data_IF_090828855616
#
_entry.id   IF_090828855616
#
_cell.length_a   1.000
_cell.length_b   1.000
_cell.length_c   1.000
_cell.angle_alpha   90.00
_cell.angle_beta   90.00
_cell.angle_gamma   90.00
#
_symmetry.space_group_name_H-M   'P 1'
#
loop_
_entity.id
_entity.type
_entity.pdbx_description
1 polymer ?
#
# COMPACT_ATOMS: atom_id res chain seq x y z
N UNK A 1 -11.21 -12.75 -15.26
CA UNK A 1 -9.28 -12.42 -14.44
C UNK A 1 -10.15 -12.63 -12.96
N UNK A 2 -8.82 -13.53 -12.68
CA UNK A 2 -8.98 -13.38 -11.07
C UNK A 2 -8.67 -11.99 -10.70
N UNK A 3 -9.15 -12.23 -9.55
CA UNK A 3 -8.90 -11.03 -8.67
C UNK A 3 -6.92 -10.21 -8.38
N UNK A 4 -6.89 -9.09 -8.58
CA UNK A 4 -5.39 -8.86 -8.67
C UNK A 4 -4.96 -8.66 -7.37
N UNK A 5 -4.13 -9.14 -6.81
CA UNK A 5 -3.88 -9.12 -4.72
C UNK A 5 -2.35 -8.21 -4.94
N UNK A 6 -2.31 -7.17 -5.20
CA UNK A 6 -1.78 -5.95 -4.64
C UNK A 6 -1.01 -5.52 -3.50
N UNK A 7 -0.10 -5.75 -3.06
CA UNK A 7 0.87 -5.11 -1.86
C UNK A 7 1.57 -3.41 -2.38
N UNK A 8 0.91 -2.98 -1.27
CA UNK A 8 1.74 -1.42 -1.70
C UNK A 8 2.41 -1.36 0.09
N UNK A 9 3.30 -0.57 -0.39
CA UNK A 9 4.66 -0.52 0.46
C UNK A 9 5.31 0.88 0.70
N UNK A 10 6.14 1.38 1.45
CA UNK A 10 6.94 2.40 1.58
C UNK A 10 7.11 2.58 3.02
N UNK A 11 7.88 3.85 3.00
CA UNK A 11 8.43 4.12 4.22
C UNK A 11 7.25 4.82 5.28
N UNK A 12 7.51 4.80 6.65
CA UNK A 12 6.09 5.16 7.49
C UNK A 12 6.46 7.18 7.36
N UNK A 13 4.90 7.40 7.33
CA UNK A 13 4.97 8.62 7.08
C UNK A 13 4.82 9.33 5.45
N UNK A 14 5.24 8.31 5.00
CA UNK A 14 5.19 8.99 3.19
C UNK A 14 3.87 8.87 2.88
N UNK A 15 2.88 8.88 3.35
CA UNK A 15 1.53 8.59 2.79
C UNK A 15 1.32 7.49 1.92
N UNK A 16 1.54 6.62 2.26
CA UNK A 16 1.29 5.08 2.03
C UNK A 16 -0.40 4.85 2.44
N UNK A 17 -0.86 5.26 3.08
CA UNK A 17 -2.72 4.50 3.61
C UNK A 17 -3.25 5.69 2.85
N UNK A 18 -2.99 6.83 2.85
CA UNK A 18 -3.68 8.03 2.16
C UNK A 18 -3.41 7.28 0.86
N UNK A 19 -2.41 7.42 0.22
CA UNK A 19 -2.43 7.18 -1.72
C UNK A 19 -3.27 5.80 -1.71
N UNK A 20 -3.35 4.30 -1.02
CA UNK A 20 -3.81 3.13 -0.91
C UNK A 20 -5.35 3.95 -0.76
N UNK A 21 -5.90 4.66 -0.08
CA UNK A 21 -7.39 4.57 0.31
C UNK A 21 -7.81 5.74 -1.21
N UNK A 22 -7.10 6.49 -1.52
CA UNK A 22 -7.35 7.31 -2.69
C UNK A 22 -7.91 6.63 -3.52
N UNK A 23 -6.29 5.37 -4.28
CA UNK A 23 -6.34 4.75 -5.32
C UNK A 23 -7.17 3.65 -4.72
N UNK A 24 -7.73 2.85 -4.12
CA UNK A 24 -9.15 1.94 -4.11
C UNK A 24 -10.31 2.70 -4.24
N UNK A 25 -10.24 4.13 -3.60
CA UNK A 25 -11.82 4.85 -3.96
C UNK A 25 -12.06 5.31 -5.02
N UNK A 26 -10.64 5.70 -5.83
CA UNK A 26 -10.84 5.99 -7.76
C UNK A 26 -11.67 4.98 -8.27
N UNK A 27 -10.36 3.14 -7.88
CA UNK A 27 -11.02 2.11 -8.79
C UNK A 27 -12.53 1.88 -8.31
N UNK A 28 -13.50 2.12 -7.20
CA UNK A 28 -14.61 1.86 -7.15
C UNK A 28 -15.66 2.78 -7.54
N UNK A 29 -15.16 4.36 -7.51
CA UNK A 29 -16.06 5.23 -8.25
C UNK A 29 -16.21 5.59 -9.87
N UNK A 30 -14.83 5.40 -9.89
CA UNK A 30 -14.57 6.06 -11.80
C UNK A 30 -14.42 4.77 -12.45
N UNK A 31 -14.16 3.49 -12.30
CA UNK A 31 -13.98 2.30 -12.60
C UNK A 31 -14.64 0.90 -12.59
N UNK A 32 -16.03 1.10 -11.59
CA UNK A 32 -16.64 0.38 -11.02
C UNK A 32 -15.98 -0.71 -10.44
N UNK A 33 -14.98 -0.90 -9.80
CA UNK A 33 -13.99 -1.74 -9.48
C UNK A 33 -14.78 -2.66 -8.24
N UNK A 34 -14.62 -3.42 -7.92
CA UNK A 34 -14.97 -4.59 -6.43
C UNK A 34 -13.42 -4.64 -5.75
N UNK A 35 -12.88 -3.86 -4.77
CA UNK A 35 -11.93 -3.41 -4.57
C UNK A 35 -12.53 -3.98 -2.49
N UNK A 36 -10.74 -4.64 -1.98
CA UNK A 36 -10.89 -5.03 -0.57
C UNK A 36 -9.65 -4.45 -0.45
N UNK A 37 -9.57 -3.72 0.60
CA UNK A 37 -8.40 -3.04 1.54
C UNK A 37 -8.07 -4.11 2.83
N UNK A 38 -7.14 -4.95 3.00
CA UNK A 38 -6.59 -5.13 4.15
C UNK A 38 -5.41 -4.67 4.50
N UNK A 39 -6.18 -3.96 5.90
CA UNK A 39 -4.88 -3.28 6.47
C UNK A 39 -3.54 -3.77 7.35
N UNK A 40 -2.54 -4.12 6.91
CA UNK A 40 -1.19 -4.83 7.87
C UNK A 40 -0.43 -3.97 8.26
N UNK A 41 -0.45 -2.69 8.57
CA UNK A 41 0.26 -1.80 9.68
C UNK A 41 -0.39 -1.67 11.13
N UNK A 42 0.30 -2.10 12.38
CA UNK A 42 -0.14 -2.14 13.63
C UNK A 42 -0.92 -1.15 14.06
N UNK A 43 -0.36 0.15 13.36
CA UNK A 43 -1.57 1.43 13.35
C UNK A 43 -2.80 1.29 12.94
N UNK A 44 -3.46 0.35 12.47
CA UNK A 44 -4.64 -0.09 11.80
C UNK A 44 -5.60 1.72 11.96
N UNK A 45 -4.63 1.97 10.88
CA UNK A 45 -5.69 3.53 9.95
C UNK A 45 -5.60 3.18 8.34
N UNK A 46 -5.23 2.10 7.96
CA UNK A 46 -5.21 1.70 6.69
C UNK A 46 -6.50 1.91 5.98
N UNK A 47 -7.97 1.63 6.55
CA UNK A 47 -9.08 1.67 6.10
C UNK A 47 -10.03 2.84 6.99
N UNK A 48 -9.54 3.95 7.22
CA UNK A 48 -10.29 4.89 8.13
C UNK A 48 -10.63 5.94 7.11
N UNK A 49 -9.96 6.55 5.87
CA UNK A 49 -10.77 7.45 5.15
C UNK A 49 -12.11 6.89 4.73
N UNK A 50 -12.37 5.65 4.21
CA UNK A 50 -12.84 4.35 3.58
C UNK A 50 -14.12 4.36 4.04
N UNK A 51 -13.63 4.22 5.44
CA UNK A 51 -15.14 3.98 6.48
C UNK A 51 -15.76 5.35 6.80
N UNK A 52 -15.00 6.66 6.73
CA UNK A 52 -15.92 7.59 7.36
C UNK A 52 -15.20 8.02 8.56
N UNK A 53 -13.97 7.03 9.03
CA UNK A 53 -13.53 6.85 11.25
C UNK A 53 -14.82 6.32 11.15
N UNK A 54 -15.48 5.64 11.07
CA UNK A 54 -16.55 4.43 11.82
C UNK A 54 -14.97 3.63 12.70
N UNK A 55 -15.25 3.15 14.04
CA UNK A 55 -14.53 2.33 14.31
C UNK A 55 -14.30 0.98 14.00
N UNK A 56 -13.16 0.29 13.75
CA UNK A 56 -12.87 -0.80 13.13
C UNK A 56 -12.35 -1.82 14.03
N UNK A 57 -13.09 -3.19 14.21
CA UNK A 57 -12.46 -4.13 15.15
C UNK A 57 -11.80 -4.55 14.40
N UNK A 58 -10.09 -5.03 14.86
CA UNK A 58 -9.42 -5.92 14.14
C UNK A 58 -9.48 -7.44 14.31
N UNK A 59 -8.39 -7.61 13.63
CA UNK A 59 -8.96 -9.13 13.44
C UNK A 59 -8.08 -9.85 14.38
N UNK A 60 -6.74 -9.06 15.11
CA UNK A 60 -5.66 -9.47 15.90
C UNK A 60 -6.86 -9.14 17.54
N UNK A 61 -7.31 -8.28 17.50
CA UNK A 61 -8.02 -7.60 18.92
C UNK A 61 -9.32 -8.87 19.15
N UNK A 62 -10.06 -8.97 18.37
CA UNK A 62 -11.35 -9.65 18.59
C UNK A 62 -10.57 -11.32 18.94
N UNK A 63 -9.22 -11.44 18.02
CA UNK A 63 -8.89 -13.12 18.85
C UNK A 63 -8.53 -12.73 20.02
N UNK A 64 -7.91 -12.05 20.50
CA UNK A 64 -7.15 -11.80 21.96
C UNK A 64 -8.44 -11.57 22.85
N UNK A 65 -9.52 -10.59 22.56
CA UNK A 65 -10.30 -10.81 23.86
C UNK A 65 -11.56 -11.63 23.73
N UNK A 66 -11.70 -12.29 22.37
CA UNK A 66 -13.10 -13.18 22.14
C UNK A 66 -12.88 -14.40 22.04
N UNK A 67 -11.29 -14.58 21.40
CA UNK A 67 -11.20 -15.99 20.83
C UNK A 67 -11.52 -16.33 19.51
N UNK A 68 -11.10 -17.32 18.92
CA UNK A 68 -11.19 -17.90 17.46
C UNK A 68 -12.39 -17.82 17.05
N UNK A 69 -13.35 -18.18 18.16
CA UNK A 69 -14.45 -19.16 17.80
C UNK A 69 -15.60 -17.83 17.31
N UNK A 70 -15.75 -16.40 18.50
CA UNK A 70 -16.06 -15.32 17.99
C UNK A 70 -15.77 -14.71 16.86
N UNK A 71 -14.74 -15.08 16.15
CA UNK A 71 -13.80 -14.40 15.10
C UNK A 71 -14.81 -14.41 13.85
N UNK A 72 -16.01 -13.53 13.29
CA UNK A 72 -16.61 -13.49 12.28
C UNK A 72 -16.83 -12.84 10.67
N UNK A 73 -16.75 -12.58 9.84
CA UNK A 73 -16.80 -11.96 8.94
C UNK A 73 -17.16 -10.25 8.84
N UNK A 74 -18.28 -10.62 9.01
CA UNK A 74 -19.36 -9.60 9.67
C UNK A 74 -18.82 -8.47 10.52
N UNK A 75 -17.64 -8.89 11.74
CA UNK A 75 -17.28 -8.30 12.60
C UNK A 75 -16.13 -7.78 12.04
N UNK A 76 -15.63 -8.38 10.99
CA UNK A 76 -13.98 -7.62 10.47
C UNK A 76 -13.99 -7.40 9.10
N UNK A 77 -14.71 -7.27 8.76
CA UNK A 77 -15.04 -6.97 7.34
C UNK A 77 -16.63 -5.49 7.35
N UNK A 78 -15.81 -4.69 7.42
CA UNK A 78 -16.70 -3.42 7.07
C UNK A 78 -17.19 -3.15 5.62
N UNK A 79 -17.75 -2.45 5.29
CA UNK A 79 -17.81 -2.04 4.04
C UNK A 79 -18.04 -0.24 3.77
N UNK A 80 -17.03 0.56 3.51
CA UNK A 80 -17.15 1.47 3.28
C UNK A 80 -17.77 2.45 1.98
N UNK A 81 -16.84 3.51 1.32
CA UNK A 81 -17.27 4.35 0.45
C UNK A 81 -16.88 3.37 -1.13
N UNK A 82 -17.75 3.15 -2.04
CA UNK A 82 -17.97 2.97 -3.18
C UNK A 82 -18.24 1.41 -3.14
N UNK A 83 -18.50 0.71 -2.03
CA UNK A 83 -18.96 -1.00 -1.53
C UNK A 83 -17.48 -1.29 -1.72
N UNK A 84 -16.34 -1.00 -0.94
CA UNK A 84 -14.69 -1.19 -0.85
C UNK A 84 -15.31 -1.95 0.31
N UNK A 85 -14.80 -2.78 0.64
CA UNK A 85 -14.66 -3.94 1.54
C UNK A 85 -13.09 -3.47 2.65
N UNK A 86 -13.33 -3.54 3.62
CA UNK A 86 -12.37 -3.45 4.77
C UNK A 86 -12.34 -4.19 5.64
N UNK A 87 -10.37 -4.53 5.85
CA UNK A 87 -10.44 -5.05 7.18
C UNK A 87 -8.88 -4.94 7.50
N UNK A 88 -8.86 -4.92 9.02
CA UNK A 88 -7.44 -4.29 9.76
C UNK A 88 -6.78 -5.37 10.49
N UNK A 89 -5.66 -6.46 9.80
CA UNK A 89 -5.31 -7.15 11.00
C UNK A 89 -4.71 -6.61 12.15
N UNK A 90 -4.99 -5.21 12.82
CA UNK A 90 -4.44 -4.68 13.98
C UNK A 90 -2.79 -5.35 13.99
N UNK A 91 -2.51 -5.00 15.56
CA UNK A 91 -1.03 -4.83 15.76
C UNK A 91 -1.02 -5.47 17.27
N UNK A 92 -0.12 -6.36 17.36
CA UNK A 92 0.38 -6.30 19.26
C UNK A 92 0.13 -5.15 19.88
N UNK A 93 0.05 -5.78 21.26
CA UNK A 93 0.43 -4.76 22.35
C UNK A 93 1.15 -3.57 22.57
N UNK A 94 1.43 -2.58 22.51
CA UNK A 94 3.11 -1.52 22.55
C UNK A 94 3.53 -2.19 23.14
N UNK A 95 4.78 -2.70 23.06
CA UNK A 95 5.91 -3.14 23.41
C UNK A 95 6.13 -4.74 23.90
N UNK A 96 5.15 -5.57 23.14
CA UNK A 96 5.11 -6.90 23.18
C UNK A 96 4.49 -7.57 21.93
N UNK A 97 5.38 -8.85 21.80
CA UNK A 97 4.63 -9.50 20.30
C UNK A 97 5.81 -9.01 19.51
N UNK A 98 4.99 -9.84 18.58
CA UNK A 98 6.17 -9.50 16.39
C UNK A 98 5.07 -8.77 15.89
N UNK A 99 4.59 -7.08 15.61
CA UNK A 99 3.67 -7.27 14.55
C UNK A 99 3.78 -7.72 13.01
N UNK A 100 4.42 -8.26 12.54
CA UNK A 100 5.06 -9.17 11.34
C UNK A 100 4.32 -10.59 11.85
N UNK A 101 4.49 -11.05 12.57
CA UNK A 101 3.48 -12.77 12.78
C UNK A 101 2.20 -11.97 13.32
N UNK A 102 1.93 -11.05 13.67
CA UNK A 102 0.04 -10.94 13.67
C UNK A 102 -0.44 -10.60 12.35
N UNK A 103 0.10 -9.97 11.24
CA UNK A 103 -0.26 -9.68 9.91
C UNK A 103 -0.48 -11.45 9.51
N UNK A 104 0.96 -12.42 9.61
CA UNK A 104 0.57 -13.47 9.02
C UNK A 104 -0.62 -14.23 9.38
N UNK A 105 -1.01 -14.50 11.13
CA UNK A 105 -2.10 -14.58 11.70
C UNK A 105 -3.42 -14.17 11.31
N UNK A 106 -3.80 -13.03 11.01
CA UNK A 106 -4.70 -12.06 10.37
C UNK A 106 -5.28 -12.17 9.02
N UNK A 107 -3.92 -12.39 8.10
CA UNK A 107 -4.37 -13.02 7.14
C UNK A 107 -4.62 -14.43 6.91
N UNK A 108 -4.28 -15.83 7.59
CA UNK A 108 -4.26 -16.60 7.74
C UNK A 108 -5.57 -16.96 8.01
N UNK A 109 -6.24 -16.25 9.05
CA UNK A 109 -7.66 -16.56 9.41
C UNK A 109 -8.56 -15.89 8.81
N UNK A 110 -7.99 -15.01 8.23
CA UNK A 110 -8.87 -14.03 6.77
C UNK A 110 -9.28 -15.11 5.39
N UNK A 111 -8.48 -15.95 5.15
CA UNK A 111 -8.54 -17.21 4.14
C UNK A 111 -9.35 -18.07 4.59
N UNK A 112 -8.55 -18.71 6.15
CA UNK A 112 -9.98 -19.75 6.69
C UNK A 112 -11.39 -19.44 6.27
N UNK A 113 -11.65 -18.43 6.92
CA UNK A 113 -13.20 -17.84 7.24
C UNK A 113 -13.34 -17.23 5.56
N UNK A 114 -12.82 -17.34 4.45
CA UNK A 114 -13.33 -17.32 2.92
C UNK A 114 -13.60 -15.44 2.87
N UNK A 115 -12.57 -14.92 3.52
CA UNK A 115 -12.85 -13.39 3.64
C UNK A 115 -12.50 -12.68 2.89
N UNK A 116 -12.00 -13.54 1.55
CA UNK A 116 -11.19 -12.64 0.54
C UNK A 116 -12.45 -13.05 -0.68
N UNK A 117 -13.35 -12.81 -1.23
CA UNK A 117 -14.35 -13.05 -2.25
C UNK A 117 -13.93 -13.46 -3.06
N UNK A 118 -14.11 -14.06 -4.48
CA UNK A 118 -13.22 -14.52 -5.24
C UNK A 118 -14.15 -13.42 -6.80
N UNK A 119 -14.94 -12.41 -6.25
CA UNK A 119 -15.91 -11.45 -6.78
C UNK A 119 -14.91 -10.21 -7.63
N UNK A 120 -13.60 -10.39 -5.81
CA UNK A 120 -12.70 -8.80 -6.31
C UNK A 120 -12.15 -8.57 -7.60
N UNK A 121 -12.08 -7.50 -8.01
CA UNK A 121 -11.19 -6.90 -9.08
C UNK A 121 -10.03 -6.77 -8.86
N UNK A 122 -9.63 -6.30 -7.22
CA UNK A 122 -8.49 -6.01 -6.33
C UNK A 122 -8.76 -6.33 -5.12
N UNK A 123 -7.39 -6.61 -4.27
CA UNK A 123 -7.76 -7.11 -3.13
C UNK A 123 -5.89 -6.09 -2.82
N UNK A 124 -5.67 -4.99 -1.88
CA UNK A 124 -4.84 -4.41 -1.47
C UNK A 124 -4.47 -4.72 0.05
N UNK A 125 -3.19 -5.27 0.07
CA UNK A 125 -2.49 -5.27 0.82
C UNK A 125 -1.69 -3.86 1.67
N UNK A 126 -2.13 -3.31 2.37
CA UNK A 126 -1.56 -1.86 2.91
C UNK A 126 -0.38 -2.54 4.18
N UNK A 127 1.00 -2.41 3.65
CA UNK A 127 1.72 -3.04 4.83
C UNK A 127 2.96 -2.01 4.99
N UNK A 128 3.21 -2.40 5.94
CA UNK A 128 4.32 -1.28 6.70
C UNK A 128 6.04 -1.61 6.24
N UNK A 129 6.34 -0.38 5.93
CA UNK A 129 7.44 -0.78 4.99
C UNK A 129 8.61 -0.41 5.44
N UNK A 130 8.70 0.27 7.06
CA UNK A 130 9.70 0.16 7.65
C UNK A 130 10.79 -0.83 8.33
N UNK A 131 10.42 -1.81 8.27
CA UNK A 131 10.63 -2.99 8.53
C UNK A 131 11.01 -4.09 7.94
N UNK A 132 11.50 -4.41 6.88
CA UNK A 132 11.68 -5.62 6.34
C UNK A 132 11.63 -6.76 7.19
N UNK A 133 11.25 -7.11 7.93
CA UNK A 133 11.45 -8.42 8.53
C UNK A 133 10.63 -9.25 8.35
N UNK A 134 10.97 -11.00 7.98
CA UNK A 134 10.18 -11.85 8.04
C UNK A 134 8.85 -12.10 7.65
N UNK A 135 7.63 -10.90 9.24
CA UNK A 135 6.55 -11.16 8.78
C UNK A 135 5.71 -10.14 8.02
N UNK A 136 6.25 -8.97 7.75
CA UNK A 136 6.39 -8.12 7.39
C UNK A 136 6.52 -8.07 5.64
N UNK A 137 7.18 -9.40 5.43
CA UNK A 137 7.54 -10.10 3.90
C UNK A 137 6.86 -10.90 3.44
N UNK A 138 5.67 -11.09 4.56
CA UNK A 138 4.61 -12.36 4.52
C UNK A 138 4.03 -12.33 2.97
N UNK A 139 3.41 -11.58 2.79
CA UNK A 139 2.19 -11.08 1.34
C UNK A 139 3.45 -11.34 0.06
N UNK A 140 4.71 -11.33 0.33
CA UNK A 140 5.74 -11.47 -0.84
C UNK A 140 5.98 -12.54 -0.70
N UNK A 141 6.70 -12.93 0.31
CA UNK A 141 7.26 -14.13 0.78
C UNK A 141 6.22 -15.76 0.55
N UNK A 142 5.24 -15.63 0.29
CA UNK A 142 4.30 -16.32 0.21
C UNK A 142 2.97 -16.34 -0.43
N UNK A 143 3.62 -15.27 -1.69
CA UNK A 143 2.45 -15.06 -2.58
C UNK A 143 1.24 -14.69 -2.85
N UNK A 144 0.72 -14.16 -1.14
CA UNK A 144 -0.04 -13.55 -1.03
C UNK A 144 -0.41 -12.59 -2.29
N UNK A 145 0.84 -11.49 -2.37
CA UNK A 145 0.28 -10.34 -3.13
C UNK A 145 1.59 -10.90 -4.63
N UNK A 146 0.73 -10.72 -5.83
CA UNK A 146 1.58 -10.90 -7.00
C UNK A 146 2.45 -9.62 -7.79
N UNK A 147 1.59 -8.41 -6.95
CA UNK A 147 1.98 -6.90 -7.84
C UNK A 147 2.25 -6.07 -6.78
N UNK A 148 3.56 -5.34 -7.09
CA UNK A 148 4.24 -4.84 -5.80
C UNK A 148 4.11 -3.20 -6.26
N UNK A 149 3.60 -2.29 -5.33
CA UNK A 149 3.85 -1.11 -5.90
C UNK A 149 4.26 -0.55 -4.55
N UNK A 150 5.49 0.40 -4.79
CA UNK A 150 6.20 1.69 -3.58
C UNK A 150 5.70 2.65 -3.91
N UNK A 151 5.40 3.15 -2.15
CA UNK A 151 5.01 4.40 -2.18
C UNK A 151 6.50 4.92 -1.50
N UNK A 152 7.32 6.16 -2.27
CA UNK A 152 8.46 6.79 -2.30
C UNK A 152 8.15 7.96 -2.06
N UNK A 153 8.95 9.20 -2.34
CA UNK A 153 9.68 10.85 -2.45
C UNK A 153 11.22 10.74 -2.65
N UNK A 154 11.50 12.29 -3.48
CA UNK A 154 13.13 12.37 -3.69
C UNK A 154 13.45 12.50 -2.74
N UNK A 155 12.97 12.27 -0.86
CA UNK A 155 13.76 11.87 -0.08
C UNK A 155 14.74 10.74 -0.49
N UNK A 156 16.05 10.92 0.39
CA UNK A 156 17.09 10.04 0.30
C UNK A 156 16.55 8.38 1.33
N UNK A 157 15.58 9.01 2.66
CA UNK A 157 15.45 7.79 3.12
C UNK A 157 14.32 7.50 2.60
N UNK A 158 13.29 7.76 1.44
CA UNK A 158 12.47 7.07 0.77
C UNK A 158 12.85 6.18 0.24
N UNK A 159 13.70 6.46 -0.77
CA UNK A 159 14.32 6.02 -1.85
C UNK A 159 15.26 4.99 -1.01
N UNK A 160 15.85 4.95 0.08
CA UNK A 160 16.65 3.93 0.53
C UNK A 160 15.30 2.87 1.20
N UNK A 161 14.26 3.71 1.74
CA UNK A 161 13.81 2.41 2.00
C UNK A 161 13.37 1.44 1.12
N UNK A 162 12.69 2.36 -0.24
CA UNK A 162 11.91 1.66 -1.30
C UNK A 162 13.25 0.53 -1.98
N UNK A 163 14.40 1.29 -2.25
CA UNK A 163 15.54 0.38 -2.57
C UNK A 163 15.87 -1.54 -1.69
N UNK A 164 15.98 -1.29 -0.71
CA UNK A 164 15.79 -2.40 0.94
C UNK A 164 14.20 -3.19 0.61
N UNK A 165 13.21 -2.47 0.50
CA UNK A 165 11.97 -3.33 -0.11
C UNK A 165 12.20 -4.38 -1.36
N UNK A 166 12.78 -3.46 -2.66
CA UNK A 166 13.30 -4.37 -3.71
C UNK A 166 14.06 -5.88 -3.33
N UNK A 167 14.96 -5.06 -2.41
CA UNK A 167 16.44 -6.25 -2.02
C UNK A 167 15.57 -7.25 -1.62
N UNK A 168 14.58 -6.91 -0.66
CA UNK A 168 13.51 -8.15 0.42
C UNK A 168 12.68 -8.73 -0.58
N UNK A 169 12.33 -8.21 -1.53
CA UNK A 169 11.28 -8.69 -2.96
C UNK A 169 12.66 -9.72 -4.13
N UNK A 170 13.78 -9.42 -4.29
CA UNK A 170 14.30 -10.34 -5.20
C UNK A 170 14.31 -11.63 -4.20
N UNK A 171 14.91 -11.66 -3.10
CA UNK A 171 14.66 -12.90 -2.71
C UNK A 171 13.81 -14.07 -2.74
N UNK A 172 12.22 -13.57 -3.11
CA UNK A 172 11.63 -14.45 -3.03
C UNK A 172 10.55 -14.27 -4.59
N UNK A 173 10.53 -13.45 -5.41
CA UNK A 173 10.45 -13.10 -6.82
C UNK A 173 10.39 -14.75 -7.61
N UNK A 174 11.53 -15.48 -7.90
CA UNK A 174 11.59 -16.48 -8.27
C UNK A 174 10.91 -17.47 -7.86
N UNK A 175 10.62 -17.40 -6.93
CA UNK A 175 9.56 -18.76 -6.31
C UNK A 175 8.46 -18.47 -6.01
N UNK A 176 8.05 -17.49 -5.70
CA UNK A 176 6.52 -17.10 -5.52
C UNK A 176 5.67 -16.36 -6.59
N UNK A 177 6.56 -15.64 -7.88
CA UNK A 177 6.15 -15.59 -8.89
C UNK A 177 5.56 -13.69 -8.71
N UNK A 178 6.03 -13.37 -7.54
CA UNK A 178 5.81 -11.92 -7.30
C UNK A 178 6.72 -10.71 -7.82
N UNK A 179 5.88 -9.64 -8.72
CA UNK A 179 7.45 -8.76 -9.65
C UNK A 179 6.21 -7.24 -8.43
N UNK A 180 7.96 -6.28 -8.97
CA UNK A 180 7.33 -4.80 -8.84
C UNK A 180 6.56 -4.71 -10.20
N UNK A 181 5.63 -3.85 -9.72
CA UNK A 181 4.53 -3.21 -11.05
C UNK A 181 5.17 -1.72 -11.03
N UNK A 182 5.54 -0.96 -10.20
CA UNK A 182 6.17 0.51 -10.51
C UNK A 182 6.40 1.03 -8.66
N UNK A 183 6.98 2.56 -8.57
CA UNK A 183 7.25 3.26 -7.91
C UNK A 183 5.94 3.90 -7.88
N UNK A 184 5.01 4.59 -6.69
CA UNK A 184 4.50 5.68 -6.37
C UNK A 184 4.80 7.24 -5.71
N UNK A 185 5.45 7.90 -6.58
CA UNK A 185 6.45 9.22 -5.98
C UNK A 185 4.58 10.15 -5.50
N UNK A 186 4.96 9.89 -4.47
CA UNK A 186 4.52 10.99 -3.08
C UNK A 186 4.88 12.46 -2.89
N UNK A 187 4.71 13.41 -3.70
CA UNK A 187 5.78 14.42 -3.89
C UNK A 187 5.71 14.82 -2.69
N UNK A 188 6.91 15.25 -1.73
CA UNK A 188 7.24 16.27 -0.48
C UNK A 188 7.46 17.83 -1.32
N UNK A 189 7.85 18.26 -2.50
CA UNK A 189 8.25 18.81 -3.02
C UNK A 189 9.80 19.45 -2.85
N UNK A 190 10.27 18.26 -3.24
CA UNK A 190 11.71 18.34 -3.26
C UNK A 190 12.47 18.71 -4.61
N UNK A 191 13.00 19.24 -4.53
CA UNK A 191 14.01 20.29 -5.67
C UNK A 191 14.23 19.51 -6.80
N UNK A 192 13.57 19.17 -8.03
CA UNK A 192 13.86 17.88 -9.10
C UNK A 192 13.44 16.45 -8.64
N UNK A 193 12.23 16.54 -7.78
CA UNK A 193 11.63 15.56 -7.23
C UNK A 193 10.91 13.88 -7.90
N UNK A 194 11.11 14.70 -9.63
CA UNK A 194 10.63 14.16 -10.40
C UNK A 194 11.55 13.79 -11.34
N UNK A 195 12.65 14.07 -11.58
CA UNK A 195 14.00 13.49 -12.00
C UNK A 195 15.18 12.95 -11.79
N UNK A 196 14.80 12.63 -9.92
CA UNK A 196 15.71 12.09 -9.34
C UNK A 196 14.82 10.22 -9.66
N UNK A 197 13.32 10.61 -9.03
CA UNK A 197 12.70 9.34 -8.73
C UNK A 197 12.28 8.78 -10.13
N UNK A 198 12.91 9.88 -11.04
CA UNK A 198 12.68 8.73 -12.67
C UNK A 198 13.94 7.93 -12.81
N UNK A 199 14.56 8.52 -12.83
CA UNK A 199 16.80 7.73 -12.41
C UNK A 199 16.43 6.52 -11.47
N UNK A 200 16.01 6.95 -10.58
CA UNK A 200 15.63 6.33 -9.55
C UNK A 200 14.71 4.45 -9.63
N UNK A 201 13.86 5.25 -10.59
CA UNK A 201 13.31 3.81 -11.06
C UNK A 201 13.78 3.06 -12.28
N UNK A 202 14.75 4.03 -13.14
CA UNK A 202 15.02 3.16 -14.65
C UNK A 202 16.70 2.19 -14.14
N UNK A 203 17.29 2.57 -13.04
CA UNK A 203 18.04 1.88 -12.42
C UNK A 203 17.62 1.11 -11.49
N UNK A 204 16.77 0.77 -11.16
CA UNK A 204 15.83 -0.43 -10.28
C UNK A 204 15.24 -1.48 -11.85
N UNK A 205 14.94 -1.04 -12.91
CA UNK A 205 14.70 -1.70 -14.08
C UNK A 205 13.01 -1.23 -13.65
N UNK A 206 12.28 -0.85 -13.45
CA UNK A 206 10.91 -0.41 -13.12
C UNK A 206 10.21 0.95 -13.86
N UNK A 207 8.93 1.37 -13.38
CA UNK A 207 8.98 2.92 -13.56
C UNK A 207 7.98 3.39 -12.62
N UNK A 208 8.11 4.63 -12.74
CA UNK A 208 7.83 5.35 -12.16
C UNK A 208 5.98 5.21 -12.49
N UNK A 209 4.98 4.64 -11.85
CA UNK A 209 3.58 4.58 -12.13
C UNK A 209 2.76 5.90 -12.13
N UNK A 210 3.06 6.73 -11.24
CA UNK A 210 2.81 8.12 -11.28
C UNK A 210 3.68 8.75 -10.22
N UNK A 211 3.52 9.72 -10.58
CA UNK A 211 3.97 11.42 -10.07
C UNK A 211 2.87 11.98 -9.15
N UNK A 212 2.04 12.06 -8.08
CA UNK A 212 1.39 12.37 -7.06
C UNK A 212 1.54 13.40 -6.47
N UNK A 213 1.13 15.07 -6.98
CA UNK A 213 1.48 16.19 -6.70
C UNK A 213 0.98 15.85 -5.09
N UNK A 214 1.43 17.27 -4.16
CA UNK A 214 1.54 17.67 -2.61
C UNK A 214 0.09 18.69 -2.76
N UNK A 215 -0.71 18.37 -2.50
CA UNK A 215 -2.00 19.04 -2.19
C UNK A 215 -2.78 19.49 -1.11
N UNK A 216 -3.34 20.52 -0.45
CA UNK A 216 -3.92 20.36 0.93
C UNK A 216 -5.20 20.16 0.68
N UNK A 217 -5.36 20.07 -0.04
CA UNK A 217 -6.95 18.97 -0.12
C UNK A 217 -7.13 17.83 0.57
N UNK A 218 -5.87 17.04 0.79
CA UNK A 218 -5.80 15.90 1.47
C UNK A 218 -5.92 15.85 2.67
N UNK A 219 -5.37 16.54 3.48
CA UNK A 219 -5.38 16.85 4.74
C UNK A 219 -6.76 17.71 4.76
N UNK A 220 -7.89 18.40 3.83
CA UNK A 220 -8.98 18.93 4.13
C UNK A 220 -9.97 17.61 4.27
N UNK A 221 -9.70 16.84 3.64
CA UNK A 221 -10.66 15.39 3.28
C UNK A 221 -10.00 14.29 4.37
N UNK A 222 -8.90 14.13 4.68
CA UNK A 222 -8.56 13.99 5.54
C UNK A 222 -9.46 13.89 7.24
N UNK A 223 -9.48 15.33 7.36
CA UNK A 223 -9.95 16.02 8.50
C UNK A 223 -11.63 15.73 8.55
N UNK A 224 -11.89 15.29 7.68
CA UNK A 224 -13.51 15.37 7.22
C UNK A 224 -13.64 13.42 7.11
N UNK A 225 -12.41 12.81 7.76
CA UNK A 225 -12.71 11.35 7.12
C UNK A 225 -12.81 10.80 5.99
N UNK A 226 -12.73 11.34 4.77
CA UNK A 226 -12.69 11.20 3.84
C UNK A 226 -11.58 10.93 2.61
N UNK A 227 -11.23 10.15 1.51
CA UNK A 227 -10.79 10.12 0.96
C UNK A 227 -11.19 11.65 -0.47
N UNK A 228 -10.34 12.14 -1.22
CA UNK A 228 -10.40 13.20 -1.54
C UNK A 228 -11.01 12.77 -2.76
N UNK A 229 -11.19 11.33 -3.39
CA UNK A 229 -12.11 11.27 -4.33
C UNK A 229 -13.66 11.45 -4.01
N UNK A 230 -14.40 11.21 -2.64
CA UNK A 230 -14.76 10.95 -2.20
C UNK A 230 -15.67 12.31 -1.78
N UNK A 231 -14.66 13.42 -1.24
CA UNK A 231 -14.71 14.89 -0.62
C UNK A 231 -15.13 15.60 -1.88
N UNK A 232 -14.27 15.75 -2.95
CA UNK A 232 -13.96 16.57 -4.24
C UNK A 232 -14.09 15.52 -5.39
N UNK A 233 -14.45 14.74 -6.33
CA UNK A 233 -14.09 14.51 -6.59
C UNK A 233 -13.56 14.90 -8.27
N UNK A 234 -14.22 15.97 -8.38
CA UNK A 234 -13.58 17.21 -9.53
C UNK A 234 -12.57 17.76 -9.34
N UNK A 235 -11.93 17.91 -8.52
CA UNK A 235 -10.56 18.74 -7.47
C UNK A 235 -9.30 17.63 -8.76
N UNK A 236 -8.10 18.59 -9.17
CA UNK A 236 -6.92 18.38 -9.81
C UNK A 236 -6.66 17.15 -8.69
N UNK A 237 -6.45 16.89 -7.76
CA UNK A 237 -5.80 15.81 -6.88
C UNK A 237 -6.90 14.82 -7.19
N UNK A 238 -7.97 14.70 -6.92
CA UNK A 238 -8.88 13.67 -7.32
C UNK A 238 -8.58 12.88 -8.41
N UNK A 239 -8.46 13.97 -9.64
CA UNK A 239 -8.10 13.65 -10.76
C UNK A 239 -6.48 12.63 -11.09
N UNK A 240 -5.89 13.14 -10.25
CA UNK A 240 -4.43 12.36 -10.04
C UNK A 240 -4.57 11.18 -9.68
N UNK A 241 -5.28 10.77 -8.78
CA UNK A 241 -5.56 9.56 -8.18
C UNK A 241 -7.09 8.38 -8.97
N UNK A 242 -7.56 9.58 -10.19
CA UNK A 242 -8.26 8.26 -11.25
C UNK A 242 -7.34 8.00 -12.05
N UNK A 243 -6.08 9.00 -12.48
CA UNK A 243 -4.86 8.60 -13.49
C UNK A 243 -4.42 7.81 -12.62
N UNK A 244 -3.69 7.73 -11.62
CA UNK A 244 -3.35 6.81 -10.97
C UNK A 244 -3.93 5.68 -11.17
N UNK A 245 -5.38 5.07 -10.93
CA UNK A 245 -5.77 4.13 -10.81
C UNK A 245 -6.39 3.72 -12.16
N UNK A 246 -5.94 4.71 -13.25
CA UNK A 246 -6.74 4.18 -14.59
C UNK A 246 -4.95 3.00 -14.73
N UNK A 247 -3.84 3.78 -14.60
CA UNK A 247 -2.66 3.12 -14.54
C UNK A 247 -1.97 1.85 -14.17
N UNK A 248 -2.97 1.86 -13.10
CA UNK A 248 -2.75 0.83 -11.94
C UNK A 248 -3.56 -0.86 -13.00
N UNK A 249 -4.69 -0.17 -13.48
CA UNK A 249 -5.53 -1.10 -14.48
C UNK A 249 -5.13 -1.35 -15.27
N UNK A 250 -4.40 -0.49 -16.46
CA UNK A 250 -3.74 -0.70 -17.56
C UNK A 250 -2.05 -1.27 -17.42
N UNK A 251 -1.55 -1.90 -16.44
CA UNK A 251 -0.16 -1.67 -16.41
C UNK A 251 -0.04 -3.23 -16.10
N UNK A 252 1.15 -3.16 -17.21
CA UNK A 252 1.43 -4.83 -18.24
C UNK A 252 2.86 -4.88 -17.38
N UNK A 253 3.97 -3.79 -17.31
CA UNK A 253 5.27 -3.84 -17.11
C UNK A 253 5.42 -4.09 -15.69
N UNK A 254 5.51 -5.27 -15.24
CA UNK A 254 6.53 -6.10 -14.08
C UNK A 254 7.17 -6.84 -14.15
N UNK A 255 8.17 -6.36 -12.93
CA UNK A 255 9.66 -6.57 -13.34
C UNK A 255 9.77 -7.65 -11.82
N UNK A 256 10.96 -7.86 -11.61
CA UNK A 256 12.23 -8.14 -10.78
C UNK A 256 13.34 -6.90 -10.57
N UNK A 257 13.29 -6.17 -9.43
CA UNK A 257 13.67 -5.41 -9.48
C UNK A 257 15.51 -5.50 -9.56
N UNK A 258 15.69 -4.44 -9.53
CA UNK A 258 17.63 -4.45 -9.40
C UNK A 258 18.14 -3.53 -8.71
N UNK A 259 18.07 -3.95 -7.08
CA UNK A 259 18.25 -2.99 -6.14
C UNK A 259 19.91 -2.21 -6.04
N UNK A 260 20.24 -1.20 -6.17
CA UNK A 260 21.04 -0.18 -5.81
C UNK A 260 21.80 -0.43 -4.88
N UNK A 261 23.32 -0.60 -4.90
CA UNK A 261 23.83 -0.32 -3.78
C UNK A 261 24.09 0.81 -3.40
N UNK A 262 24.80 0.97 -2.21
CA UNK A 262 24.28 2.37 -1.40
C UNK A 262 25.20 3.42 -1.76
N UNK A 263 26.82 3.07 -2.63
CA UNK A 263 27.31 4.19 -3.28
C UNK A 263 26.48 4.70 -4.59
N UNK A 264 25.72 3.64 -5.09
CA UNK A 264 24.66 4.22 -6.44
C UNK A 264 24.04 4.86 -5.60
N UNK A 265 23.37 4.36 -4.73
CA UNK A 265 21.73 5.95 -4.31
C UNK A 265 22.49 6.77 -3.85
N UNK A 266 23.69 6.89 -2.80
CA UNK A 266 24.73 8.32 -2.64
C UNK A 266 24.72 9.14 -3.96
N UNK A 267 25.44 8.57 -4.76
CA UNK A 267 25.51 9.17 -6.09
C UNK A 267 24.49 10.02 -6.82
N UNK A 268 22.97 8.98 -6.94
CA UNK A 268 21.85 9.16 -7.39
C UNK A 268 21.38 10.78 -6.19
N UNK A 269 21.61 10.81 -4.81
CA UNK A 269 21.10 12.12 -4.15
C UNK A 269 22.18 12.98 -4.64
N UNK A 270 23.18 13.18 -4.32
CA UNK A 270 24.41 13.72 -5.10
C UNK A 270 23.94 14.65 -6.19
N UNK A 271 23.72 14.17 -7.55
CA UNK A 271 23.62 14.45 -8.36
C UNK A 271 22.20 15.33 -8.83
N UNK A 272 21.71 15.14 -7.67
CA UNK A 272 19.91 16.34 -8.25
C UNK A 272 19.64 16.96 -6.53
N UNK A 273 20.18 16.30 -5.26
CA UNK A 273 20.17 17.06 -4.25
C UNK A 273 21.46 18.22 -3.87
N UNK A 274 22.47 18.51 -4.79
CA UNK A 274 23.45 19.66 -4.37
C UNK A 274 23.10 20.53 -5.54
N UNK A 275 22.30 21.69 -5.31
CA UNK A 275 22.21 22.56 -6.39
C UNK A 275 22.82 23.97 -4.88
#
# INVERSE_FOLDING_TARGET
>A
MGTRKIGIYGKGGIGKSTTCQNMAAALAHYFHKKVMIHGCDPKADATRLILGGKPQETVLDLLREEGEENLTLDRVVKVGFGGIRCVESGGPEPGVGCAGRGVITAINLMEELEGYPEDLDFLFFDVLGDVVCGGFAMPVREGKAQEIYIVASGEMMAIYAANNICRGMTKYAQRTGVRLGGIICNSRKVDREEEIMQEFCERLGTQMIMFVPRDNIVQKAEFNRQTVVQFDPEHPQAQAYRELARRIIENEHFVIPKPLTMPELEELVVKYGIV
#
